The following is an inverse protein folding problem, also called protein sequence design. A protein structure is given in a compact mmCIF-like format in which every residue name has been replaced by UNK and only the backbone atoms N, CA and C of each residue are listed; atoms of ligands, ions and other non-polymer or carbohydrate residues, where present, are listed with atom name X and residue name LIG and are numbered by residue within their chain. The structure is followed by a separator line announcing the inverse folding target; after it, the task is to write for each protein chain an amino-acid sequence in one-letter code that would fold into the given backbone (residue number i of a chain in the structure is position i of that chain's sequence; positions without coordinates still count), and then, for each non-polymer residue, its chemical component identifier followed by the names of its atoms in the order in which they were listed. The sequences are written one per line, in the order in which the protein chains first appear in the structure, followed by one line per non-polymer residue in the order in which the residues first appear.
data_IF_997494579624
#
_entry.id   IF_997494579624
#
_cell.length_a   1.000
_cell.length_b   1.000
_cell.length_c   1.000
_cell.angle_alpha   90.00
_cell.angle_beta   90.00
_cell.angle_gamma   90.00
#
_symmetry.space_group_name_H-M   'P 1'
#
loop_
_entity.id
_entity.type
_entity.pdbx_description
1 polymer ?
#
# COMPACT_ATOMS: atom_id res chain seq x y z
N UNK A 1 24.75 -5.77 4.92
CA UNK A 1 23.52 -5.52 5.02
C UNK A 1 23.11 -6.03 3.14
N UNK A 2 23.41 -5.81 2.58
CA UNK A 2 22.81 -6.07 0.87
C UNK A 2 23.86 -7.80 0.57
N UNK A 3 24.37 -8.50 0.84
CA UNK A 3 25.49 -9.56 0.69
C UNK A 3 24.03 -10.18 -0.31
N UNK A 4 23.41 -10.53 -0.10
CA UNK A 4 22.05 -11.56 -1.19
C UNK A 4 21.16 -10.32 -2.00
N UNK A 5 21.57 -9.26 -2.10
CA UNK A 5 21.36 -8.30 -2.94
C UNK A 5 21.03 -8.64 -4.66
N UNK A 6 19.71 -9.05 -4.97
CA UNK A 6 19.89 -9.83 -6.59
C UNK A 6 18.77 -8.51 -7.18
N UNK A 7 18.70 -8.25 -8.32
CA UNK A 7 18.52 -7.37 -8.48
C UNK A 7 16.74 -7.73 -8.52
N UNK A 8 16.27 -8.65 -8.68
CA UNK A 8 14.68 -9.24 -8.04
C UNK A 8 14.02 -8.74 -6.63
N UNK A 9 14.92 -8.17 -5.95
CA UNK A 9 14.65 -7.62 -4.97
C UNK A 9 14.26 -5.92 -4.81
N UNK A 10 14.81 -5.40 -6.11
CA UNK A 10 14.42 -4.01 -6.37
C UNK A 10 12.94 -3.27 -6.31
N UNK A 11 11.74 -4.38 -6.46
CA UNK A 11 10.37 -4.35 -6.42
C UNK A 11 9.93 -4.27 -5.21
N UNK A 12 10.02 -5.57 -4.53
CA UNK A 12 9.84 -5.51 -2.94
C UNK A 12 10.10 -4.74 -2.36
N UNK A 13 11.65 -4.22 -2.44
CA UNK A 13 12.30 -2.86 -1.80
C UNK A 13 11.70 -1.19 -1.96
N UNK A 14 11.29 -1.27 -3.39
CA UNK A 14 10.41 -0.15 -3.32
C UNK A 14 9.19 0.08 -3.31
N UNK A 15 8.59 -1.10 -3.02
CA UNK A 15 7.00 -1.03 -2.49
C UNK A 15 7.50 -0.91 -0.97
N UNK A 16 8.26 -1.61 -0.04
CA UNK A 16 8.21 -1.14 0.94
C UNK A 16 8.55 0.19 1.72
N UNK A 17 9.22 0.66 0.69
CA UNK A 17 9.59 2.21 0.73
C UNK A 17 8.42 2.86 0.28
N UNK A 18 7.92 2.81 -0.72
CA UNK A 18 6.40 3.31 -1.24
C UNK A 18 5.18 3.59 -0.24
N UNK A 19 4.98 2.10 0.41
CA UNK A 19 3.97 1.44 1.40
C UNK A 19 4.77 2.58 3.05
N UNK A 20 5.95 2.62 3.35
CA UNK A 20 6.56 2.89 4.51
C UNK A 20 5.99 4.52 4.62
N UNK A 21 6.70 5.48 3.44
CA UNK A 21 6.42 7.01 3.72
C UNK A 21 4.89 7.53 2.71
N UNK A 22 4.21 6.69 1.51
CA UNK A 22 3.39 6.90 1.33
C UNK A 22 2.18 7.01 2.91
N UNK A 23 2.16 5.45 3.46
CA UNK A 23 1.34 5.59 4.78
C UNK A 23 1.63 7.11 5.79
N UNK A 24 2.63 7.51 6.10
CA UNK A 24 2.84 9.06 6.50
C UNK A 24 2.40 9.90 6.14
N UNK A 25 2.14 10.13 4.69
CA UNK A 25 1.99 11.08 4.04
C UNK A 25 0.72 12.17 4.75
N UNK A 26 -0.38 11.63 5.52
CA UNK A 26 -1.06 12.25 5.93
C UNK A 26 -0.66 13.17 7.08
N UNK A 27 0.08 13.07 7.51
CA UNK A 27 1.28 13.49 8.98
C UNK A 27 1.82 15.06 8.46
N UNK A 28 2.03 14.93 7.09
CA UNK A 28 2.49 15.74 6.59
C UNK A 28 2.07 16.94 5.74
N UNK A 29 1.55 15.93 4.65
CA UNK A 29 0.18 16.55 3.92
C UNK A 29 -1.37 17.18 4.26
N UNK A 30 -1.23 16.41 5.72
CA UNK A 30 -2.48 16.87 5.88
C UNK A 30 -3.76 15.68 5.43
N UNK A 31 -4.62 15.65 6.51
CA UNK A 31 -5.34 14.46 6.03
C UNK A 31 -6.93 14.45 4.93
N UNK A 32 -7.03 16.03 4.67
CA UNK A 32 -8.20 16.48 3.83
C UNK A 32 -7.02 15.88 1.80
N UNK A 33 -6.02 16.28 1.89
CA UNK A 33 -5.57 16.07 0.81
C UNK A 33 -4.78 14.78 1.13
N UNK A 34 -5.00 14.06 2.06
CA UNK A 34 -4.50 12.73 1.93
C UNK A 34 -6.07 12.13 1.16
N UNK A 35 -6.93 12.13 1.80
CA UNK A 35 -8.06 11.70 1.12
C UNK A 35 -8.41 11.77 -0.17
N UNK A 36 -8.01 13.30 -1.04
CA UNK A 36 -7.98 13.53 -2.20
C UNK A 36 -7.06 12.27 -2.88
N UNK A 37 -5.88 12.92 -3.01
CA UNK A 37 -4.74 11.64 -3.15
C UNK A 37 -5.26 10.47 -3.29
N UNK A 38 -5.80 9.77 -2.16
CA UNK A 38 -6.47 8.51 -1.86
C UNK A 38 -7.31 7.94 -3.15
N UNK A 39 -7.99 8.81 -3.57
CA UNK A 39 -9.21 9.42 -4.46
C UNK A 39 -10.71 9.19 -4.26
N UNK A 40 -10.79 9.50 -2.89
CA UNK A 40 -12.13 9.92 -3.03
C UNK A 40 -12.51 11.65 -2.72
N UNK A 41 -14.02 11.44 -3.33
CA UNK A 41 -14.26 13.21 -3.62
C UNK A 41 -14.48 14.00 -2.46
N UNK A 42 -14.15 15.37 -2.66
CA UNK A 42 -14.20 16.60 -1.82
C UNK A 42 -15.11 16.50 -0.39
N UNK A 43 -16.81 16.30 -0.90
CA UNK A 43 -17.30 15.99 0.63
C UNK A 43 -16.53 14.80 1.76
N UNK A 44 -15.91 14.08 1.37
CA UNK A 44 -15.34 13.29 2.29
C UNK A 44 -14.49 13.95 2.65
N UNK A 45 -13.44 14.47 2.27
CA UNK A 45 -11.71 14.80 2.22
C UNK A 45 -12.03 16.01 3.38
N UNK A 46 -13.54 17.26 3.27
CA UNK A 46 -13.61 18.11 4.01
C UNK A 46 -13.91 17.65 5.80
N UNK A 47 -14.25 16.45 5.95
CA UNK A 47 -14.92 15.61 7.14
C UNK A 47 -13.99 15.19 7.97
N UNK A 48 -13.79 15.97 9.29
CA UNK A 48 -12.75 16.01 10.23
C UNK A 48 -12.85 14.20 10.45
N UNK A 49 -13.61 13.85 10.85
CA UNK A 49 -13.70 12.62 11.34
C UNK A 49 -13.32 11.69 10.32
N UNK A 50 -13.42 11.74 8.89
CA UNK A 50 -13.15 11.05 8.20
C UNK A 50 -11.64 11.69 8.17
N UNK A 51 -10.83 12.46 8.14
CA UNK A 51 -9.31 12.61 7.99
C UNK A 51 -8.61 12.12 9.31
N UNK A 52 -9.43 12.28 10.76
CA UNK A 52 -8.47 10.95 11.31
C UNK A 52 -8.81 9.95 11.11
N UNK A 53 -9.57 9.41 10.74
CA UNK A 53 -9.71 7.66 10.31
C UNK A 53 -8.66 7.20 9.25
N UNK A 54 -8.61 8.45 8.29
CA UNK A 54 -7.34 8.48 7.34
C UNK A 54 -6.23 8.71 7.67
N UNK A 55 -5.69 9.47 8.93
CA UNK A 55 -4.29 8.98 9.50
C UNK A 55 -4.39 8.03 9.81
N UNK A 56 -5.19 7.56 10.81
CA UNK A 56 -5.34 6.26 11.77
C UNK A 56 -4.55 4.95 10.58
N UNK A 57 -5.64 4.72 9.39
CA UNK A 57 -5.51 3.74 8.65
C UNK A 57 -3.83 4.02 7.75
N UNK A 58 -3.94 5.52 7.75
CA UNK A 58 -2.41 5.25 6.85
C UNK A 58 -1.20 4.48 7.80
N UNK A 59 -1.04 5.28 9.28
CA UNK A 59 -0.09 5.04 9.89
C UNK A 59 0.26 3.22 10.00
N UNK A 60 -1.35 2.70 9.95
CA UNK A 60 -1.08 1.03 9.39
C UNK A 60 -0.67 0.85 8.68
N UNK A 61 -0.53 1.59 7.17
CA UNK A 61 -0.19 1.37 6.05
C UNK A 61 1.13 0.95 6.04
N UNK A 62 1.87 2.24 6.64
CA UNK A 62 3.32 2.42 7.72
C UNK A 62 3.98 1.42 7.80
N UNK A 63 3.23 0.74 8.70
CA UNK A 63 3.76 -0.43 9.69
C UNK A 63 3.97 -1.93 9.06
N UNK A 64 2.85 -1.93 7.31
CA UNK A 64 3.63 -2.80 6.63
C UNK A 64 4.52 -2.81 5.99
N UNK A 65 4.63 -1.65 5.69
CA UNK A 65 6.07 -0.91 5.16
C UNK A 65 7.74 -1.24 5.87
N UNK A 66 7.28 -0.87 7.22
CA UNK A 66 8.33 -1.10 8.57
C UNK A 66 8.30 -3.02 8.41
N UNK A 67 7.51 -3.50 8.55
CA UNK A 67 7.47 -5.07 8.30
C UNK A 67 7.76 -5.80 7.06
N UNK A 68 7.93 -5.18 6.08
CA UNK A 68 8.51 -5.63 5.14
C UNK A 68 9.69 -5.67 4.92
N UNK A 69 10.27 -4.13 5.46
CA UNK A 69 11.84 -3.91 5.70
C UNK A 69 12.20 -4.58 6.55
N UNK A 70 11.83 -5.21 7.99
CA UNK A 70 11.40 -5.91 8.81
C UNK A 70 12.30 -7.40 8.32
N UNK A 71 11.18 -7.63 7.80
CA UNK A 71 11.35 -9.05 6.70
C UNK A 71 12.50 -9.30 5.60
N UNK A 72 12.94 -8.13 5.29
CA UNK A 72 13.76 -8.17 4.18
C UNK A 72 15.52 -8.49 5.23
N UNK A 73 15.96 -7.49 6.01
CA UNK A 73 16.53 -7.87 6.59
C UNK A 73 16.87 -8.96 7.40
N UNK A 74 15.57 -9.70 7.99
CA UNK A 74 15.87 -11.21 8.27
C UNK A 74 15.66 -12.13 7.54
N UNK A 75 16.49 -12.03 6.28
CA UNK A 75 16.18 -12.92 5.32
C UNK A 75 14.68 -13.59 4.87
N UNK A 76 13.77 -13.10 5.67
CA UNK A 76 12.27 -13.49 5.61
C UNK A 76 11.33 -13.51 4.28
N UNK A 77 11.75 -13.65 2.93
CA UNK A 77 11.27 -13.46 2.12
C UNK A 77 10.04 -14.16 1.45
N UNK A 78 9.63 -15.55 2.04
CA UNK A 78 8.83 -16.12 1.89
C UNK A 78 7.35 -15.25 2.72
N UNK A 79 7.63 -14.34 3.74
CA UNK A 79 6.81 -14.15 4.74
C UNK A 79 6.29 -12.10 3.71
N UNK A 80 7.52 -11.91 3.21
CA UNK A 80 7.31 -10.97 2.03
C UNK A 80 6.28 -11.63 1.08
N UNK A 81 6.47 -12.18 0.58
CA UNK A 81 5.40 -12.77 0.10
C UNK A 81 4.04 -12.87 -0.10
N UNK A 82 3.73 -13.49 0.93
CA UNK A 82 2.31 -13.86 1.70
C UNK A 82 1.74 -12.74 2.19
N UNK A 83 2.71 -11.53 3.05
CA UNK A 83 2.74 -9.59 2.72
C UNK A 83 2.00 -9.12 1.59
N UNK A 84 2.56 -9.95 0.45
CA UNK A 84 2.37 -8.83 -0.75
C UNK A 84 0.68 -9.64 -0.90
N UNK A 85 0.82 -11.09 -1.48
CA UNK A 85 -0.25 -11.45 -1.42
C UNK A 85 -1.89 -11.40 -0.49
N UNK A 86 -1.55 -10.63 0.65
CA UNK A 86 -2.84 -9.95 1.43
C UNK A 86 -3.28 -8.97 1.07
N UNK A 87 -2.17 -8.24 0.44
CA UNK A 87 -2.70 -6.54 0.25
C UNK A 87 -3.93 -6.78 -1.28
N UNK A 88 -3.98 -8.04 -2.22
CA UNK A 88 -4.92 -8.22 -2.63
C UNK A 88 -6.04 -7.56 -2.06
N UNK A 89 -6.68 -7.95 -1.08
CA UNK A 89 -7.58 -7.45 -0.24
C UNK A 89 -7.58 -5.90 -0.20
N UNK A 90 -6.78 -5.61 0.23
CA UNK A 90 -6.70 -4.19 0.22
C UNK A 90 -6.83 -3.85 -0.91
N UNK A 91 -6.50 -3.89 -2.37
CA UNK A 91 -6.89 -3.72 -3.64
C UNK A 91 -8.30 -3.86 -3.88
N UNK A 92 -8.67 -4.76 -3.38
CA UNK A 92 -10.57 -5.54 -3.72
C UNK A 92 -11.00 -3.64 -3.04
N UNK A 93 -10.57 -3.66 -0.95
CA UNK A 93 -11.57 -2.80 -0.51
C UNK A 93 -11.29 -1.59 -0.74
N UNK A 94 -10.02 -1.13 -1.39
CA UNK A 94 -9.69 0.46 -2.13
C UNK A 94 -10.70 0.51 -2.97
N UNK A 95 -10.50 -0.05 -4.41
CA UNK A 95 -11.54 0.41 -5.33
C UNK A 95 -13.05 0.27 -5.26
N UNK A 96 -13.29 -1.17 -4.21
CA UNK A 96 -14.88 -1.17 -4.15
C UNK A 96 -15.41 0.32 -3.10
N UNK A 97 -14.73 0.84 -2.66
CA UNK A 97 -15.40 2.06 -1.67
C UNK A 97 -15.06 3.24 -2.42
N UNK A 98 -13.86 3.34 -3.13
CA UNK A 98 -13.64 4.71 -4.33
C UNK A 98 -14.94 4.61 -5.16
N UNK A 99 -15.45 3.34 -5.52
CA UNK A 99 -16.28 2.99 -6.48
C UNK A 99 -17.57 3.65 -5.89
N UNK A 100 -17.90 3.46 -4.73
CA UNK A 100 -19.24 3.43 -3.90
C UNK A 100 -19.37 4.83 -3.78
N UNK A 101 -18.24 5.68 -3.21
CA UNK A 101 -18.17 7.37 -2.98
C UNK A 101 -18.27 7.82 -4.18
N UNK A 102 -18.41 7.14 -5.28
CA UNK A 102 -19.14 8.17 -6.65
C UNK A 102 -17.50 8.55 -7.97
N UNK A 103 -16.60 8.21 -7.19
CA UNK A 103 -14.67 8.25 -8.02
C UNK A 103 -14.92 8.07 -9.14
N UNK A 104 -14.68 8.85 -9.96
CA UNK A 104 -13.94 8.31 -11.32
C UNK A 104 -13.56 6.92 -11.43
N UNK A 105 -14.12 6.09 -12.69
CA UNK A 105 -13.43 4.68 -13.05
C UNK A 105 -11.86 4.68 -13.01
N UNK A 106 -11.54 5.84 -13.54
CA UNK A 106 -9.59 5.79 -13.80
C UNK A 106 -8.96 5.91 -12.18
N UNK A 107 -9.76 6.54 -11.28
CA UNK A 107 -9.02 6.29 -10.08
C UNK A 107 -9.28 5.15 -9.32
N UNK A 108 -10.39 4.23 -9.51
CA UNK A 108 -10.87 2.74 -8.77
C UNK A 108 -9.63 1.83 -9.83
N UNK A 109 -9.62 2.16 -11.31
CA UNK A 109 -9.05 1.43 -12.05
C UNK A 109 -7.12 1.40 -11.13
N UNK A 110 -7.06 2.59 -11.50
CA UNK A 110 -5.25 2.79 -10.51
C UNK A 110 -4.91 1.89 -9.96
N UNK A 111 -6.52 2.19 -8.58
CA UNK A 111 -6.05 1.42 -7.04
C UNK A 111 -6.07 -0.24 -7.25
N UNK A 112 -6.94 -0.79 -7.65
CA UNK A 112 -7.00 -1.70 -8.01
C UNK A 112 -6.07 -2.53 -9.00
N UNK A 113 -5.33 -1.95 -9.80
CA UNK A 113 -4.19 -2.55 -10.48
C UNK A 113 -3.69 -2.38 -9.83
N UNK A 114 -2.89 -1.06 -9.53
CA UNK A 114 -1.18 -1.06 -8.74
C UNK A 114 -1.34 -2.16 -7.72
N UNK A 115 -2.38 -1.88 -6.54
CA UNK A 115 -1.89 -2.55 -5.28
C UNK A 115 -2.30 -4.39 -6.05
N UNK A 116 -3.54 -4.92 -7.34
CA UNK A 116 -3.32 -6.27 -7.62
C UNK A 116 -2.31 -6.56 -8.24
N UNK A 117 -1.33 -5.85 -9.18
CA UNK A 117 0.15 -6.19 -9.56
C UNK A 117 0.79 -6.63 -8.30
N UNK A 118 1.05 -5.67 -7.07
CA UNK A 118 1.54 -6.26 -5.71
C UNK A 118 1.49 -7.57 -5.38
N UNK A 119 -0.30 -7.90 -5.27
CA UNK A 119 -0.48 -8.91 -4.45
C UNK A 119 -0.15 -10.53 -5.61
N UNK A 120 -0.44 -9.88 -6.61
CA UNK A 120 0.05 -10.76 -8.08
C UNK A 120 1.48 -11.45 -7.76
N UNK A 121 2.56 -10.39 -7.92
CA UNK A 121 3.79 -10.45 -7.38
C UNK A 121 4.33 -11.45 -5.88
N UNK A 122 3.02 -11.02 -5.00
CA UNK A 122 3.35 -12.06 -4.02
C UNK A 122 2.96 -13.42 -4.06
N UNK A 123 1.69 -13.62 -4.64
CA UNK A 123 1.05 -15.18 -5.24
C UNK A 123 2.01 -15.60 -5.84
N UNK A 124 2.74 -14.91 -6.99
CA UNK A 124 3.65 -15.66 -7.60
C UNK A 124 5.15 -16.02 -7.03
N UNK A 125 5.41 -16.36 -5.76
CA UNK A 125 6.28 -16.30 -4.86
C UNK A 125 8.02 -15.55 -5.07
N UNK A 126 7.51 -14.64 -6.19
CA UNK A 126 8.98 -13.74 -6.99
C UNK A 126 9.56 -13.61 -5.99
N UNK A 127 9.49 -13.44 -4.89
CA UNK A 127 10.79 -12.85 -3.74
C UNK A 127 11.20 -13.90 -3.51
N UNK A 128 10.81 -15.16 -3.11
CA UNK A 128 11.50 -16.26 -2.87
C UNK A 128 11.80 -17.64 -3.26
N UNK A 129 11.75 -17.15 -5.04
CA UNK A 129 12.69 -18.16 -5.96
C UNK A 129 13.64 -18.09 -5.96
N UNK A 130 14.29 -19.23 -5.62
CA UNK A 130 15.96 -19.37 -5.60
C UNK A 130 15.89 -20.25 -6.48
#
# INVERSE_FOLDING_TARGET
MFEHFVPRHIPPLFIATTVTFGGMTPFFAGGENSILTFGLPQRVAISKPAQAVMILSSARASVYGIALWGMYLGNHFAAMDILFASMGYLAFVDAWVVWKEGSPMSKVAFRFISAGLIAVWGLLAMSVSS
#
